data_IF_794789988771
#
_entry.id   IF_794789988771
#
_cell.length_a   1.000
_cell.length_b   1.000
_cell.length_c   1.000
_cell.angle_alpha   90.00
_cell.angle_beta   90.00
_cell.angle_gamma   90.00
#
_symmetry.space_group_name_H-M   'P 1'
#
loop_
_entity.id
_entity.type
_entity.pdbx_description
1 polymer ?
#
# COMPACT_ATOMS: atom_id res chain seq x y z
N UNK A 1 71.96 -8.04 16.77
CA UNK A 1 71.86 -8.09 15.28
C UNK A 1 69.96 -8.03 16.23
N UNK A 2 69.66 -7.10 15.95
CA UNK A 2 68.02 -7.21 16.38
C UNK A 2 67.22 -7.46 15.03
N UNK A 3 66.62 -8.54 14.69
CA UNK A 3 66.30 -8.77 13.48
C UNK A 3 64.47 -8.58 14.14
N UNK A 4 63.89 -7.44 13.80
CA UNK A 4 62.28 -6.72 14.18
C UNK A 4 61.28 -7.74 13.81
N UNK A 5 61.25 -8.32 15.18
CA UNK A 5 59.76 -9.47 15.92
C UNK A 5 58.97 -8.30 15.74
N UNK A 6 58.50 -7.01 15.04
CA UNK A 6 57.61 -5.89 15.18
C UNK A 6 56.72 -6.49 13.88
N UNK A 7 56.95 -7.61 13.16
CA UNK A 7 56.03 -7.23 11.67
C UNK A 7 54.75 -7.99 12.10
N UNK A 8 54.86 -8.93 12.95
CA UNK A 8 53.73 -9.97 13.03
C UNK A 8 52.49 -9.10 14.01
N UNK A 9 52.65 -8.53 14.84
CA UNK A 9 51.75 -7.61 15.93
C UNK A 9 51.02 -6.34 14.47
N UNK A 10 52.52 -5.65 13.61
CA UNK A 10 51.35 -4.89 13.04
C UNK A 10 50.24 -5.27 12.10
N UNK A 11 51.22 -6.63 11.24
CA UNK A 11 50.00 -7.20 10.13
C UNK A 11 48.70 -7.35 10.94
N UNK A 12 48.54 -8.33 12.26
CA UNK A 12 47.59 -8.40 12.52
C UNK A 12 46.61 -6.88 13.39
N UNK A 13 47.67 -6.10 13.58
CA UNK A 13 46.70 -5.35 14.14
C UNK A 13 46.13 -4.47 12.79
N UNK A 14 46.50 -4.22 11.47
CA UNK A 14 46.35 -3.80 10.38
C UNK A 14 44.42 -4.31 10.01
N UNK A 15 45.29 -5.89 9.96
CA UNK A 15 44.09 -6.53 9.83
C UNK A 15 42.86 -6.39 10.60
N UNK A 16 42.74 -6.63 11.67
CA UNK A 16 42.01 -6.21 12.80
C UNK A 16 41.65 -4.68 12.82
N UNK A 17 42.23 -3.80 12.23
CA UNK A 17 41.55 -2.48 12.25
C UNK A 17 40.57 -2.86 10.72
N UNK A 18 40.70 -3.22 9.41
CA UNK A 18 40.37 -2.92 8.30
C UNK A 18 39.39 -3.98 8.79
N UNK A 19 38.95 -5.14 9.53
CA UNK A 19 37.94 -5.79 9.90
C UNK A 19 37.06 -5.19 10.17
N UNK A 20 37.21 -4.51 11.44
CA UNK A 20 36.58 -3.16 11.79
C UNK A 20 35.70 -2.64 11.47
N UNK A 21 36.48 -2.07 10.53
CA UNK A 21 36.17 -0.51 9.72
C UNK A 21 35.10 -0.99 8.85
N UNK A 22 35.76 -2.45 8.37
CA UNK A 22 34.52 -2.85 6.99
C UNK A 22 33.15 -3.71 7.57
N UNK A 23 33.15 -4.16 9.41
CA UNK A 23 32.12 -4.41 9.66
C UNK A 23 30.98 -3.28 10.10
N UNK A 24 31.81 -2.15 10.69
CA UNK A 24 31.13 -0.55 11.04
C UNK A 24 30.45 0.11 9.58
N UNK A 25 31.30 -0.33 8.72
CA UNK A 25 30.80 0.08 8.00
C UNK A 25 29.34 -0.95 6.93
N UNK A 26 29.33 -1.36 7.03
CA UNK A 26 28.56 -2.98 6.88
C UNK A 26 27.39 -2.74 7.94
N UNK A 27 27.51 -2.61 9.01
CA UNK A 27 26.44 -2.10 9.69
C UNK A 27 25.53 -0.61 9.90
N UNK A 28 26.29 0.39 9.21
CA UNK A 28 26.08 1.62 8.64
C UNK A 28 25.34 1.02 7.27
N UNK A 29 25.75 0.93 6.40
CA UNK A 29 25.40 0.64 4.98
C UNK A 29 24.36 -0.19 4.68
N UNK A 30 24.28 -1.72 5.93
CA UNK A 30 24.24 -2.79 5.09
C UNK A 30 22.49 -2.57 5.40
N UNK A 31 21.81 -4.07 4.70
CA UNK A 31 20.41 -4.35 4.95
C UNK A 31 19.93 -4.59 5.83
N UNK A 32 20.48 -4.52 7.01
CA UNK A 32 20.29 -4.37 8.31
C UNK A 32 20.41 -3.54 9.35
N UNK A 33 20.98 -2.42 8.95
CA UNK A 33 21.22 -1.13 9.37
C UNK A 33 19.99 -0.63 9.75
N UNK A 34 20.43 0.38 11.02
CA UNK A 34 19.72 1.19 11.25
C UNK A 34 18.57 1.86 10.57
N UNK A 35 19.43 2.29 9.46
CA UNK A 35 18.22 3.24 8.08
C UNK A 35 17.46 2.60 7.60
N UNK A 36 17.54 1.00 7.66
CA UNK A 36 16.94 -0.28 6.86
C UNK A 36 15.39 0.03 7.85
N UNK A 37 15.22 0.06 8.88
CA UNK A 37 13.99 0.18 9.53
C UNK A 37 13.45 1.47 9.39
N UNK A 38 13.76 2.65 9.05
CA UNK A 38 12.84 3.77 9.37
C UNK A 38 12.68 3.92 7.58
N UNK A 39 13.17 3.08 6.60
CA UNK A 39 12.96 3.43 5.19
C UNK A 39 11.50 1.93 5.16
N UNK A 40 11.68 1.22 5.55
CA UNK A 40 10.56 -0.11 6.27
C UNK A 40 9.14 0.82 6.57
N UNK A 41 9.50 1.48 7.85
CA UNK A 41 8.34 1.70 8.27
C UNK A 41 7.95 2.86 7.78
N UNK A 42 8.23 3.28 6.85
CA UNK A 42 8.09 4.78 5.91
C UNK A 42 7.25 4.05 4.76
N UNK A 43 7.73 3.09 4.23
CA UNK A 43 7.08 2.14 2.72
C UNK A 43 5.97 1.14 3.59
N UNK A 44 5.83 0.71 4.70
CA UNK A 44 4.74 0.26 5.47
C UNK A 44 4.09 1.04 5.48
N UNK A 45 3.81 2.23 5.83
CA UNK A 45 3.32 3.84 5.80
C UNK A 45 2.30 3.76 4.86
N UNK A 46 3.16 4.13 3.71
CA UNK A 46 2.43 4.30 2.26
C UNK A 46 1.40 3.40 1.46
N UNK A 47 1.95 1.88 2.05
CA UNK A 47 1.79 0.93 1.44
C UNK A 47 0.30 1.07 1.74
N UNK A 48 0.05 0.71 3.75
CA UNK A 48 -0.70 0.59 4.23
C UNK A 48 -2.30 2.17 4.13
N UNK A 49 -1.70 3.34 3.58
CA UNK A 49 -2.88 3.95 3.42
C UNK A 49 -3.27 3.77 1.88
N UNK A 50 -2.37 3.06 0.75
CA UNK A 50 -2.40 2.72 -0.74
C UNK A 50 -3.88 1.76 -0.48
N UNK A 51 -3.43 0.50 0.43
CA UNK A 51 -4.51 -0.42 0.86
C UNK A 51 -5.67 -0.15 1.05
N UNK A 52 -5.32 0.93 2.57
CA UNK A 52 -6.59 1.21 2.85
C UNK A 52 -7.90 2.31 1.68
N UNK A 53 -7.35 3.11 1.18
CA UNK A 53 -7.77 3.90 0.32
C UNK A 53 -8.91 2.75 -0.66
N UNK A 54 -7.77 2.20 -1.62
CA UNK A 54 -8.33 0.63 -2.37
C UNK A 54 -9.24 0.34 -1.55
N UNK A 55 -9.47 -0.33 -0.65
CA UNK A 55 -10.09 -1.19 0.29
C UNK A 55 -12.01 -0.17 0.57
N UNK A 56 -11.30 1.25 0.64
CA UNK A 56 -12.90 2.30 0.88
C UNK A 56 -13.62 1.95 -0.30
N UNK A 57 -12.65 1.82 -1.70
CA UNK A 57 -13.31 1.84 -3.16
C UNK A 57 -13.78 0.53 -3.13
N UNK A 58 -13.75 -0.43 -2.86
CA UNK A 58 -14.01 -1.77 -3.15
C UNK A 58 -15.40 -1.94 -2.27
N UNK A 59 -15.09 -1.20 -1.61
CA UNK A 59 -16.52 -1.39 0.03
C UNK A 59 -17.61 -0.37 -0.68
N UNK A 60 -17.29 0.67 -1.37
CA UNK A 60 -17.93 1.80 -2.54
C UNK A 60 -18.93 1.28 -3.21
N UNK A 61 -18.04 0.22 -4.00
CA UNK A 61 -18.50 -0.50 -4.93
C UNK A 61 -19.59 -1.37 -5.01
N UNK A 62 -19.17 -2.23 -3.44
CA UNK A 62 -20.19 -3.09 -3.07
C UNK A 62 -21.27 -2.98 -2.54
N UNK A 63 -21.69 -2.33 -2.15
CA UNK A 63 -22.27 -0.68 -1.60
C UNK A 63 -23.43 -0.81 -2.42
N UNK A 64 -23.19 -0.23 -3.77
CA UNK A 64 -23.71 0.37 -4.67
C UNK A 64 -24.21 -0.91 -5.65
N UNK A 65 -23.11 -1.85 -5.77
CA UNK A 65 -23.95 -3.30 -6.83
C UNK A 65 -24.84 -3.56 -5.91
N UNK A 66 -24.55 -3.68 -4.70
CA UNK A 66 -26.28 -4.30 -3.72
C UNK A 66 -27.20 -3.58 -3.51
N UNK A 67 -27.01 -2.52 -4.10
CA UNK A 67 -28.15 -1.58 -4.28
C UNK A 67 -29.11 -1.33 -5.04
N UNK A 68 -28.42 -2.00 -6.36
CA UNK A 68 -28.45 -2.33 -7.70
C UNK A 68 -29.22 -3.40 -7.65
N UNK A 69 -29.06 -4.57 -6.60
CA UNK A 69 -29.21 -5.98 -6.99
C UNK A 69 -31.19 -6.10 -6.57
N UNK A 70 -31.71 -7.06 -7.56
CA UNK A 70 -33.39 -7.30 -7.40
C UNK A 70 -34.16 -7.07 -6.02
N UNK A 71 -33.35 -7.39 -4.59
CA UNK A 71 -33.43 -7.37 -3.25
C UNK A 71 -33.84 -6.09 -2.80
N UNK A 72 -33.07 -4.64 -3.74
CA UNK A 72 -33.18 -3.55 -3.04
C UNK A 72 -33.33 -2.62 -3.93
N UNK A 73 -33.32 -2.95 -5.35
CA UNK A 73 -34.09 -2.46 -6.69
C UNK A 73 -35.00 -2.58 -7.61
N UNK A 74 -35.81 -2.16 -6.91
CA UNK A 74 -37.40 -2.09 -7.35
C UNK A 74 -37.61 -1.85 -8.92
N UNK A 75 -37.73 -2.20 -9.83
CA UNK A 75 -37.60 -1.97 -11.26
C UNK A 75 -38.76 -1.63 -11.78
N UNK A 76 -39.81 -1.81 -10.86
CA UNK A 76 -41.24 -0.91 -11.54
C UNK A 76 -41.33 0.39 -10.94
N UNK A 77 -40.77 0.72 -10.15
CA UNK A 77 -40.53 2.17 -9.33
C UNK A 77 -39.05 2.83 -10.41
N UNK A 78 -38.23 2.27 -10.97
CA UNK A 78 -37.14 2.65 -11.99
C UNK A 78 -37.52 2.86 -12.97
N UNK A 79 -38.30 1.67 -13.48
CA UNK A 79 -39.15 2.44 -15.14
C UNK A 79 -39.84 3.09 -15.01
N UNK A 80 -41.03 3.89 -13.77
CA UNK A 80 -41.70 4.59 -13.98
C UNK A 80 -40.97 6.08 -13.71
N UNK A 81 -39.57 6.13 -12.82
CA UNK A 81 -38.97 7.37 -12.90
C UNK A 81 -38.45 7.10 -13.88
N UNK A 82 -37.70 6.10 -14.66
CA UNK A 82 -36.71 6.27 -16.13
C UNK A 82 -38.05 6.76 -17.11
N UNK A 83 -39.27 6.91 -17.43
CA UNK A 83 -40.35 7.46 -18.10
C UNK A 83 -40.49 8.95 -17.91
N UNK A 84 -40.48 9.23 -16.56
CA UNK A 84 -40.58 10.65 -16.04
C UNK A 84 -39.46 11.56 -16.82
N UNK A 85 -38.27 10.89 -16.23
CA UNK A 85 -36.94 11.88 -16.63
C UNK A 85 -37.26 11.74 -18.23
N UNK A 86 -36.68 10.89 -18.93
CA UNK A 86 -37.01 10.81 -20.09
C UNK A 86 -38.22 11.04 -21.58
N UNK A 87 -38.73 11.81 -20.37
CA UNK A 87 -40.33 11.92 -20.97
C UNK A 87 -40.90 11.47 -22.06
N UNK A 88 -40.72 10.12 -21.68
CA UNK A 88 -41.64 8.96 -22.45
C UNK A 88 -42.94 8.68 -22.17
N UNK A 89 -43.41 9.20 -21.35
CA UNK A 89 -44.95 9.18 -21.36
C UNK A 89 -45.53 9.75 -22.64
N UNK A 90 -46.39 8.63 -22.92
CA UNK A 90 -47.38 8.82 -24.22
C UNK A 90 -48.38 9.54 -23.45
N UNK A 91 -49.10 10.68 -23.73
CA UNK A 91 -49.90 11.60 -23.05
C UNK A 91 -51.66 10.24 -22.69
N UNK A 92 -51.32 9.22 -22.54
CA UNK A 92 -52.58 8.23 -23.28
C UNK A 92 -52.60 7.27 -21.83
N UNK A 93 -51.81 7.01 -20.77
CA UNK A 93 -51.57 5.73 -20.09
C UNK A 93 -52.30 6.77 -19.30
N UNK A 94 -53.37 6.45 -18.28
CA UNK A 94 -54.24 6.69 -17.61
C UNK A 94 -53.57 6.42 -15.79
N UNK A 95 -53.31 6.92 -15.02
CA UNK A 95 -53.22 6.07 -13.64
C UNK A 95 -54.53 6.00 -13.13
N UNK A 96 -54.93 5.22 -12.48
CA UNK A 96 -56.21 5.02 -11.54
C UNK A 96 -55.33 5.23 -10.11
N UNK A 97 -56.15 5.93 -9.16
CA UNK A 97 -56.13 6.56 -8.15
C UNK A 97 -56.65 5.37 -7.07
#
# INVERSE_FOLDING_TARGET
>A
MHKSRTLGPFIFASVAFVLGAYFTFAAVQGSYGVFRRVQIDAEIKDRTAERDALRAEVDRMANLTRRLSDQYLDLDLLDERAREVLGTIRRDEIVIR
#
